data_IF_418863900815
#
_entry.id   IF_418863900815
#
_cell.length_a   1.000
_cell.length_b   1.000
_cell.length_c   1.000
_cell.angle_alpha   90.00
_cell.angle_beta   90.00
_cell.angle_gamma   90.00
#
_symmetry.space_group_name_H-M   'P 1'
#
loop_
_entity.id
_entity.type
_entity.pdbx_description
1 polymer ?
#
# COMPACT_ATOMS: atom_id res chain seq x y z
N UNK A 1 22.53 10.73 13.22
CA UNK A 1 23.17 9.05 13.41
C UNK A 1 22.49 9.22 11.97
N UNK A 2 22.57 8.29 10.84
CA UNK A 2 22.67 8.28 9.38
C UNK A 2 21.47 8.54 8.64
N UNK A 3 20.97 9.15 8.34
CA UNK A 3 19.86 9.97 7.89
C UNK A 3 19.95 9.32 6.36
N UNK A 4 19.94 8.03 5.88
CA UNK A 4 20.39 7.54 4.44
C UNK A 4 19.57 8.09 3.68
N UNK A 5 20.04 8.93 2.61
CA UNK A 5 19.21 9.44 1.79
C UNK A 5 19.14 8.27 0.40
N UNK A 6 18.13 7.77 0.37
CA UNK A 6 18.28 7.47 -1.15
C UNK A 6 17.08 7.98 -1.89
N UNK A 7 17.95 7.75 -3.15
CA UNK A 7 17.47 8.26 -4.70
C UNK A 7 16.56 7.32 -5.78
N UNK A 8 15.47 7.67 -5.73
CA UNK A 8 14.33 7.18 -6.78
C UNK A 8 14.66 7.88 -8.03
N UNK A 9 14.75 6.39 -9.19
CA UNK A 9 15.03 6.84 -10.56
C UNK A 9 14.83 7.75 -11.37
N UNK A 10 13.42 8.44 -10.91
CA UNK A 10 12.71 9.83 -11.48
C UNK A 10 11.91 10.51 -10.23
N UNK A 11 11.17 11.44 -10.47
CA UNK A 11 10.21 12.46 -9.30
C UNK A 11 9.03 11.36 -9.73
N UNK A 12 8.57 10.96 -10.66
CA UNK A 12 7.65 9.99 -10.73
C UNK A 12 7.19 9.06 -9.82
N UNK A 13 8.63 8.34 -9.65
CA UNK A 13 8.96 7.12 -9.01
C UNK A 13 8.46 7.20 -7.45
N UNK A 14 9.15 8.70 -6.72
CA UNK A 14 8.67 9.33 -5.68
C UNK A 14 7.33 9.84 -5.78
N UNK A 15 6.49 10.29 -6.25
CA UNK A 15 5.36 10.85 -6.10
C UNK A 15 4.53 9.46 -6.04
N UNK A 16 4.80 7.93 -6.94
CA UNK A 16 3.46 7.01 -6.87
C UNK A 16 4.13 6.90 -5.00
N UNK A 17 5.35 6.44 -5.07
CA UNK A 17 5.73 6.24 -3.25
C UNK A 17 4.93 6.80 -2.12
N UNK A 18 4.67 8.41 -2.40
CA UNK A 18 4.02 9.43 -1.17
C UNK A 18 2.63 9.13 -1.33
N UNK A 19 2.23 8.58 -2.90
CA UNK A 19 0.49 8.20 -3.05
C UNK A 19 0.01 6.56 -2.32
N UNK A 20 0.92 5.97 -2.53
CA UNK A 20 0.64 4.66 -1.96
C UNK A 20 0.74 4.55 -0.82
N UNK A 21 1.81 5.78 0.06
CA UNK A 21 1.70 6.14 1.56
C UNK A 21 0.55 6.33 1.97
N UNK A 22 0.08 7.35 1.43
CA UNK A 22 -1.22 8.22 2.10
C UNK A 22 -2.53 7.54 1.28
N UNK A 23 -2.33 6.63 0.75
CA UNK A 23 -3.67 5.80 0.76
C UNK A 23 -3.17 4.68 2.10
N UNK A 24 -2.35 4.04 2.52
CA UNK A 24 -2.14 2.97 3.96
C UNK A 24 -2.46 4.47 4.97
N UNK A 25 -2.07 5.03 4.72
CA UNK A 25 -2.17 6.16 6.46
C UNK A 25 -3.86 6.96 6.14
N UNK A 26 -4.40 6.79 4.84
CA UNK A 26 -6.11 7.07 5.16
C UNK A 26 -6.99 6.36 5.71
N UNK A 27 -6.31 4.84 5.92
CA UNK A 27 -6.99 3.54 6.53
C UNK A 27 -6.41 3.73 7.85
N UNK A 28 -5.27 3.71 8.02
CA UNK A 28 -4.58 3.68 9.24
C UNK A 28 -3.65 4.28 9.96
N UNK A 29 -3.73 5.37 10.38
CA UNK A 29 -2.25 6.16 10.74
C UNK A 29 -1.24 5.96 11.31
N UNK A 30 -1.47 4.73 11.98
CA UNK A 30 -0.04 3.71 12.48
C UNK A 30 0.47 3.15 11.68
N UNK A 31 0.07 2.43 10.13
CA UNK A 31 0.23 2.30 9.69
C UNK A 31 1.43 2.32 9.86
N UNK A 32 2.71 0.72 9.58
CA UNK A 32 4.12 0.54 9.23
C UNK A 32 3.79 -0.05 7.75
N UNK A 33 5.09 0.06 7.46
CA UNK A 33 5.73 -0.75 5.87
C UNK A 33 6.51 -1.39 5.94
N UNK A 34 7.35 -2.22 4.95
CA UNK A 34 8.60 -3.51 5.51
C UNK A 34 9.19 -3.06 4.18
N UNK A 35 10.33 -2.33 3.91
CA UNK A 35 11.05 -1.82 2.96
C UNK A 35 12.12 -2.99 2.41
N UNK A 36 12.11 -3.68 1.40
CA UNK A 36 13.37 -4.43 0.74
C UNK A 36 13.63 -4.06 -0.34
N UNK A 37 15.21 -3.21 -0.07
CA UNK A 37 15.94 -2.48 -1.35
C UNK A 37 16.86 -3.47 -1.85
N UNK A 38 16.92 -3.94 -3.00
CA UNK A 38 17.86 -5.02 -3.77
C UNK A 38 17.95 -4.79 -5.48
N UNK A 39 19.20 -4.89 -5.74
CA UNK A 39 18.81 -4.75 -7.24
C UNK A 39 18.88 -3.53 -8.32
N UNK A 40 18.64 -2.33 -7.21
CA UNK A 40 18.37 -1.07 -8.10
C UNK A 40 16.51 -1.03 -8.04
N UNK A 41 15.85 -1.54 -6.93
CA UNK A 41 14.37 -1.54 -6.53
C UNK A 41 14.49 -1.74 -5.37
N UNK A 42 13.45 -0.75 -4.83
CA UNK A 42 12.65 -0.68 -3.72
C UNK A 42 11.45 -1.60 -3.87
N UNK A 43 11.52 -2.65 -3.12
CA UNK A 43 9.57 -2.98 -2.47
C UNK A 43 9.04 -2.63 -1.52
N UNK A 44 8.02 -1.86 -1.32
CA UNK A 44 7.55 -1.52 -0.20
C UNK A 44 6.19 -2.22 0.15
N UNK A 45 5.97 -2.44 0.91
CA UNK A 45 4.80 -3.57 1.24
C UNK A 45 4.20 -3.30 2.50
N UNK A 46 2.83 -2.94 2.19
CA UNK A 46 2.02 -2.34 3.59
C UNK A 46 0.73 -3.15 3.47
N UNK A 47 -0.23 -3.15 4.73
CA UNK A 47 -1.33 -4.23 4.33
C UNK A 47 -2.28 -2.82 4.93
N UNK A 48 -3.64 -2.72 4.05
CA UNK A 48 -4.38 -1.63 4.35
C UNK A 48 -5.65 -2.57 5.19
N UNK A 49 -6.05 -2.08 6.59
CA UNK A 49 -6.87 -2.98 7.51
C UNK A 49 -8.21 -3.80 6.81
N UNK A 50 -8.73 -3.01 5.61
CA UNK A 50 -10.08 -3.20 5.06
C UNK A 50 -10.08 -4.02 4.34
N UNK A 51 -9.19 -4.62 3.58
CA UNK A 51 -8.73 -5.57 2.71
C UNK A 51 -8.35 -7.03 2.39
N UNK A 52 -7.46 -6.89 3.69
CA UNK A 52 -6.66 -8.26 4.26
C UNK A 52 -5.89 -8.84 3.22
N UNK A 53 -5.45 -7.90 2.07
CA UNK A 53 -4.77 -8.33 1.54
C UNK A 53 -3.64 -7.39 1.85
N UNK A 54 -2.20 -8.06 1.35
CA UNK A 54 -0.85 -7.36 1.02
C UNK A 54 -0.89 -6.55 -0.16
N UNK A 55 -0.81 -5.26 -0.10
CA UNK A 55 -0.34 -4.42 -1.38
C UNK A 55 1.23 -3.99 -1.20
N UNK A 56 2.09 -4.34 -2.39
CA UNK A 56 3.12 -4.29 -2.91
C UNK A 56 3.36 -2.51 -3.46
N UNK A 57 4.63 -1.83 -3.41
CA UNK A 57 4.61 -0.59 -4.71
C UNK A 57 6.23 -1.03 -4.75
N UNK A 58 6.52 -1.15 -5.70
CA UNK A 58 8.02 -1.44 -6.79
C UNK A 58 8.32 0.23 -7.06
N UNK A 59 9.40 0.40 -6.52
CA UNK A 59 10.15 2.06 -6.74
C UNK A 59 11.38 1.93 -7.52
N UNK A 60 11.74 1.98 -8.71
CA UNK A 60 13.17 2.10 -9.23
C UNK A 60 13.63 2.80 -8.38
N UNK A 61 15.04 2.36 -8.34
CA UNK A 61 16.51 3.59 -7.57
C UNK A 61 17.27 4.20 -8.49
N UNK A 62 18.05 5.21 -8.36
CA UNK A 62 18.94 5.81 -9.55
C UNK A 62 19.78 4.61 -9.23
N UNK A 63 20.70 4.64 -10.02
CA UNK A 63 21.99 3.73 -9.81
C UNK A 63 23.38 4.17 -9.39
N UNK A 64 23.78 3.17 -8.33
CA UNK A 64 24.81 3.54 -7.65
C UNK A 64 25.88 2.86 -7.15
N UNK A 65 26.83 2.69 -7.00
CA UNK A 65 28.21 1.90 -6.98
C UNK A 65 27.86 1.63 -5.90
N UNK A 66 27.23 2.12 -4.70
CA UNK A 66 27.10 1.41 -3.28
C UNK A 66 25.41 1.17 -3.28
N UNK A 67 24.67 0.65 -4.04
CA UNK A 67 23.40 0.93 -3.95
C UNK A 67 23.11 -0.43 -2.65
N UNK A 68 22.61 0.46 -1.53
CA UNK A 68 22.59 -0.43 -0.33
C UNK A 68 21.46 -1.63 -0.63
N UNK A 69 21.49 -3.02 -0.26
CA UNK A 69 20.61 -3.44 0.49
C UNK A 69 20.00 -3.75 1.68
N UNK A 70 18.81 -3.10 2.16
CA UNK A 70 18.49 -3.26 3.51
C UNK A 70 16.72 -4.13 3.31
N UNK A 71 16.52 -4.03 4.44
CA UNK A 71 15.15 -4.68 4.69
C UNK A 71 14.68 -4.45 5.60
N UNK A 72 14.04 -3.21 6.32
CA UNK A 72 13.95 -2.54 7.49
C UNK A 72 12.16 -2.37 7.32
N UNK A 73 11.66 -2.65 8.82
CA UNK A 73 9.75 -2.08 9.10
C UNK A 73 9.96 -0.69 9.61
N UNK A 74 9.32 0.07 9.12
CA UNK A 74 9.30 1.55 9.48
C UNK A 74 8.17 2.18 9.37
N UNK A 75 7.94 3.31 10.16
CA UNK A 75 6.43 4.00 9.99
C UNK A 75 6.49 4.46 8.58
N UNK A 76 4.69 4.63 7.79
CA UNK A 76 4.76 4.81 6.79
C UNK A 76 4.25 6.80 6.93
N UNK A 77 4.05 7.02 8.00
CA UNK A 77 3.95 8.41 7.92
C UNK A 77 5.10 8.93 8.15
N UNK A 78 6.17 8.56 8.78
CA UNK A 78 7.62 9.20 8.88
C UNK A 78 8.47 9.02 7.62
N UNK A 79 8.00 7.56 7.09
CA UNK A 79 8.33 7.06 5.22
C UNK A 79 7.98 8.81 4.77
N UNK A 80 6.89 8.76 4.65
CA UNK A 80 6.18 9.65 4.00
C UNK A 80 6.78 11.53 4.02
N UNK A 81 6.68 11.55 5.21
CA UNK A 81 7.31 13.12 5.77
C UNK A 81 8.75 13.36 5.26
N UNK A 82 9.09 12.56 4.79
CA UNK A 82 11.13 12.13 3.95
C UNK A 82 10.97 12.20 2.41
N UNK A 83 9.65 11.78 1.96
CA UNK A 83 10.20 11.32 0.41
C UNK A 83 9.89 12.95 -0.18
N UNK A 84 10.87 13.58 -1.05
CA UNK A 84 11.18 14.86 -1.64
C UNK A 84 10.66 14.67 -2.75
N UNK A 85 9.66 14.40 -3.75
CA UNK A 85 9.31 14.57 -4.80
C UNK A 85 10.41 15.02 -5.99
N UNK A 86 10.39 16.37 -5.79
CA UNK A 86 11.20 17.27 -6.69
C UNK A 86 12.53 16.89 -6.68
N UNK A 87 13.32 16.18 -5.78
CA UNK A 87 14.54 15.99 -5.77
C UNK A 87 14.72 13.99 -6.26
N UNK A 88 13.21 13.37 -6.03
CA UNK A 88 13.20 12.23 -6.44
C UNK A 88 13.77 11.02 -5.27
N UNK A 89 13.73 12.01 -3.77
CA UNK A 89 14.54 11.36 -2.55
C UNK A 89 14.14 11.21 -1.13
N UNK A 90 14.34 10.11 -0.74
CA UNK A 90 13.46 9.86 0.75
C UNK A 90 14.77 9.67 1.71
N UNK A 91 14.47 9.56 3.27
CA UNK A 91 14.99 8.95 4.02
C UNK A 91 14.45 7.86 4.35
N UNK A 92 15.00 6.83 4.82
CA UNK A 92 14.93 5.08 5.79
C UNK A 92 14.48 6.23 7.09
N UNK A 93 13.66 6.05 7.31
CA UNK A 93 13.18 5.92 9.18
C UNK A 93 13.86 5.19 9.74
N UNK A 94 13.73 5.65 11.33
CA UNK A 94 14.05 4.77 12.27
C UNK A 94 13.12 3.49 12.41
N UNK A 95 13.97 1.82 12.39
CA UNK A 95 13.23 1.10 12.62
C UNK A 95 12.02 0.79 13.52
N UNK A 96 11.16 -0.11 13.38
CA UNK A 96 10.16 0.03 14.38
C UNK A 96 9.59 -1.60 14.20
N UNK A 97 8.95 -1.99 15.40
CA UNK A 97 8.56 -3.33 15.86
C UNK A 97 7.41 -3.35 15.05
N UNK A 98 7.60 -4.22 13.27
CA UNK A 98 6.40 -4.34 12.77
C UNK A 98 5.03 -4.94 12.96
N UNK A 99 4.16 -4.94 13.02
CA UNK A 99 2.77 -5.73 12.73
C UNK A 99 3.23 -7.28 12.34
N UNK A 100 2.25 -8.43 12.63
CA UNK A 100 2.22 -10.00 12.77
C UNK A 100 2.40 -9.81 10.95
N UNK A 101 1.68 -9.34 10.10
CA UNK A 101 1.87 -9.69 8.90
C UNK A 101 3.14 -9.29 7.84
N UNK A 102 3.91 -8.33 8.83
CA UNK A 102 5.30 -7.54 8.31
C UNK A 102 6.25 -9.12 8.18
N UNK A 103 6.27 -10.38 8.87
CA UNK A 103 6.89 -11.57 8.84
C UNK A 103 6.26 -12.55 7.58
N UNK A 104 5.35 -12.51 6.69
CA UNK A 104 5.04 -13.28 6.03
C UNK A 104 4.76 -12.32 4.33
N UNK A 105 5.87 -12.18 3.84
CA UNK A 105 6.04 -11.52 2.80
C UNK A 105 6.17 -12.63 1.31
N UNK A 106 5.54 -12.42 0.62
CA UNK A 106 5.77 -13.12 -0.63
C UNK A 106 6.92 -13.93 -1.18
N UNK A 107 7.22 -14.55 -2.06
CA UNK A 107 8.57 -14.90 -2.62
C UNK A 107 9.20 -13.89 -3.50
N UNK A 108 9.80 -13.71 -3.56
CA UNK A 108 10.81 -12.74 -4.18
C UNK A 108 10.85 -12.82 -5.94
N UNK A 109 10.40 -14.32 -5.78
CA UNK A 109 10.85 -14.71 -7.74
C UNK A 109 9.59 -15.98 -8.02
N UNK A 110 9.60 -16.18 -8.67
CA UNK A 110 8.56 -17.65 -9.50
C UNK A 110 7.06 -16.42 -9.80
N UNK A 111 6.97 -15.67 -9.83
CA UNK A 111 5.79 -14.30 -10.38
C UNK A 111 5.76 -14.88 -11.46
N UNK A 112 4.75 -15.21 -12.10
CA UNK A 112 3.88 -15.10 -13.64
C UNK A 112 2.78 -14.40 -13.27
N UNK A 113 2.73 -13.61 -14.56
CA UNK A 113 1.90 -12.96 -14.87
C UNK A 113 0.59 -13.64 -15.52
N UNK A 114 -0.66 -13.31 -14.28
CA UNK A 114 -1.82 -13.82 -14.34
C UNK A 114 -2.81 -13.05 -15.54
N UNK A 115 -3.21 -13.81 -16.47
CA UNK A 115 -3.84 -13.18 -17.58
C UNK A 115 -4.99 -12.55 -17.66
N UNK A 116 -5.59 -12.43 -16.54
CA UNK A 116 -6.53 -11.18 -15.74
C UNK A 116 -5.92 -10.12 -15.39
N UNK A 117 -5.76 -9.51 -16.74
CA UNK A 117 -5.62 -7.64 -16.44
C UNK A 117 -7.46 -8.11 -16.54
N UNK A 118 -7.51 -7.16 -15.21
CA UNK A 118 -8.70 -6.46 -14.67
C UNK A 118 -8.61 -5.18 -15.73
N UNK A 119 -9.52 -5.42 -16.62
CA UNK A 119 -9.52 -4.24 -17.40
C UNK A 119 -10.43 -3.31 -16.75
N UNK A 120 -10.01 -1.97 -16.61
CA UNK A 120 -10.47 -0.79 -15.80
C UNK A 120 -11.71 -0.91 -16.13
N UNK A 121 -12.71 -1.11 -17.16
CA UNK A 121 -14.12 -1.01 -17.38
C UNK A 121 -14.58 -2.56 -16.66
N UNK A 122 -13.73 -3.52 -16.67
CA UNK A 122 -14.35 -4.47 -15.81
C UNK A 122 -14.17 -4.40 -14.30
N UNK A 123 -13.21 -3.90 -14.05
CA UNK A 123 -12.99 -3.15 -12.46
C UNK A 123 -14.02 -2.30 -12.06
N UNK A 124 -14.66 -1.65 -12.76
CA UNK A 124 -15.67 -0.45 -12.47
C UNK A 124 -17.05 -0.76 -12.50
N UNK A 125 -17.20 -2.05 -13.86
CA UNK A 125 -18.42 -2.30 -13.60
C UNK A 125 -18.59 -3.60 -12.43
N UNK A 126 -17.69 -4.23 -12.32
CA UNK A 126 -17.99 -5.10 -10.85
C UNK A 126 -18.27 -4.51 -9.30
N UNK A 127 -17.03 -3.32 -9.49
CA UNK A 127 -17.84 -2.24 -8.24
C UNK A 127 -19.37 -1.53 -8.69
N UNK A 128 -19.28 -1.09 -9.31
CA UNK A 128 -20.71 -0.40 -10.16
C UNK A 128 -21.70 -1.95 -9.64
N UNK A 129 -21.70 -2.60 -10.04
CA UNK A 129 -22.51 -3.91 -9.22
C UNK A 129 -22.75 -4.54 -7.86
N UNK A 130 -21.63 -4.25 -7.30
CA UNK A 130 -21.55 -4.70 -5.80
C UNK A 130 -22.03 -3.58 -4.97
N UNK A 131 -22.16 -2.13 -5.81
CA UNK A 131 -22.49 -1.08 -4.68
C UNK A 131 -23.64 -1.10 -5.09
N UNK A 132 -24.31 -1.82 -6.16
CA UNK A 132 -25.95 -1.81 -6.06
C UNK A 132 -26.57 -2.83 -5.56
N UNK A 133 -26.18 -4.23 -5.46
CA UNK A 133 -26.17 -4.84 -4.14
C UNK A 133 -26.31 -4.50 -3.27
N UNK A 134 -25.46 -3.51 -2.66
CA UNK A 134 -25.31 -2.84 -1.22
C UNK A 134 -26.35 -2.20 -1.22
N UNK A 135 -26.81 -1.10 -2.15
CA UNK A 135 -27.92 -0.25 -2.01
C UNK A 135 -29.56 -1.31 -1.86
N UNK A 136 -29.37 -2.03 -2.61
CA UNK A 136 -30.74 -3.13 -2.89
C UNK A 136 -30.83 -3.50 -1.35
N UNK A 137 -30.13 -3.73 -0.69
CA UNK A 137 -29.85 -4.86 0.63
C UNK A 137 -30.29 -3.41 1.19
N UNK A 138 -29.64 -2.40 1.62
CA UNK A 138 -29.90 -1.04 2.39
C UNK A 138 -31.33 -1.00 2.58
N UNK A 139 -31.75 -0.83 1.29
CA UNK A 139 -33.31 -0.14 1.34
C UNK A 139 -34.13 -1.21 1.72
N UNK A 140 -34.22 -2.82 1.59
CA UNK A 140 -34.79 -3.67 2.47
C UNK A 140 -34.62 -3.75 3.95
N UNK A 141 -34.02 -3.00 4.50
CA UNK A 141 -33.57 -2.79 6.10
C UNK A 141 -34.46 -1.52 6.38
N UNK A 142 -35.65 -2.15 7.59
CA UNK A 142 -36.53 -1.13 7.80
C UNK A 142 -35.76 -0.11 8.06
N UNK A 143 -36.45 0.93 8.34
CA UNK A 143 -36.28 2.77 8.75
C UNK A 143 -35.57 2.67 10.10
N UNK A 144 -35.63 1.72 11.30
CA UNK A 144 -34.55 1.71 12.00
C UNK A 144 -33.20 2.18 12.30
N UNK A 145 -32.39 2.80 12.94
CA UNK A 145 -30.95 3.32 13.20
C UNK A 145 -30.27 2.47 12.52
N UNK A 146 -29.99 2.86 11.11
CA UNK A 146 -28.59 2.16 10.49
C UNK A 146 -27.45 1.72 11.36
N UNK A 147 -26.81 1.20 11.99
CA UNK A 147 -25.70 1.05 12.91
C UNK A 147 -24.50 0.89 11.90
N UNK A 148 -23.10 1.37 12.35
CA UNK A 148 -22.40 0.89 11.73
C UNK A 148 -22.04 -0.47 11.44
N UNK A 149 -21.96 -0.94 12.37
CA UNK A 149 -21.80 -3.02 12.14
C UNK A 149 -22.22 -3.18 11.59
N UNK A 150 -23.99 -2.77 11.42
CA UNK A 150 -24.79 -3.12 10.27
C UNK A 150 -24.13 -3.50 8.76
N UNK A 151 -23.99 -2.19 8.92
CA UNK A 151 -23.20 -1.77 7.30
C UNK A 151 -21.65 -2.56 6.70
N UNK A 152 -21.03 -2.31 7.78
CA UNK A 152 -19.78 -2.84 7.93
C UNK A 152 -19.91 -4.36 7.39
N UNK A 153 -20.80 -4.73 7.88
CA UNK A 153 -21.82 -6.89 7.42
C UNK A 153 -22.01 -6.64 6.08
N UNK A 154 -22.83 -5.59 6.00
CA UNK A 154 -23.51 -5.82 4.80
C UNK A 154 -22.59 -5.61 3.54
N UNK A 155 -21.37 -4.40 3.78
CA UNK A 155 -20.16 -4.41 2.63
C UNK A 155 -19.34 -5.15 3.00
N UNK A 156 -19.04 -6.49 3.83
CA UNK A 156 -18.33 -7.53 3.83
C UNK A 156 -18.98 -8.73 2.58
N UNK A 157 -20.09 -8.53 2.20
CA UNK A 157 -20.85 -9.59 1.87
C UNK A 157 -21.10 -9.12 0.25
N UNK A 158 -20.68 -8.20 -0.17
CA UNK A 158 -20.80 -7.98 -1.21
C UNK A 158 -19.66 -7.92 -2.09
#
# INVERSE_FOLDING_TARGET
>A
MSDASVRCADPGEAADLAAFLGRLLHYDKAAAVRLQAAAGALAVFGRPPSFEVLAIRTVRLAPRPDARTFDVTVSAGDLLESVDEATARFAVPAPVTGPPWAGLLPPRGGWHREPVALLPQAVRGAVAQAVSVFRTRMERLAPAPRFPAELDRIGGEV
#
